data_IF_861006583248
#
_entry.id   IF_861006583248
#
_cell.length_a   1.000
_cell.length_b   1.000
_cell.length_c   1.000
_cell.angle_alpha   90.00
_cell.angle_beta   90.00
_cell.angle_gamma   90.00
#
_symmetry.space_group_name_H-M   'P 1'
#
loop_
_entity.id
_entity.type
_entity.pdbx_description
1 polymer ?
#
# COMPACT_ATOMS: atom_id res chain seq x y z
N UNK A 1 13.67 -22.39 0.44
CA UNK A 1 13.30 -21.16 -1.00
C UNK A 1 13.59 -19.95 0.56
N UNK A 2 12.95 -19.60 1.03
CA UNK A 2 13.43 -18.43 1.81
C UNK A 2 14.32 -18.10 2.43
N UNK A 3 15.25 -19.24 3.10
CA UNK A 3 16.70 -18.82 3.66
C UNK A 3 17.70 -18.64 2.24
N UNK A 4 17.45 -19.11 0.91
CA UNK A 4 18.14 -18.94 -0.17
C UNK A 4 18.08 -17.63 -0.58
N UNK A 5 16.45 -16.99 -0.62
CA UNK A 5 16.08 -15.67 -0.38
C UNK A 5 16.67 -14.75 0.38
N UNK A 6 17.16 -15.22 1.38
CA UNK A 6 17.45 -14.37 2.15
C UNK A 6 19.04 -14.26 1.99
N UNK A 7 19.65 -15.93 1.86
CA UNK A 7 21.10 -15.81 1.83
C UNK A 7 21.46 -14.82 0.58
N UNK A 8 20.77 -14.71 -0.32
CA UNK A 8 21.17 -14.16 -2.25
C UNK A 8 20.75 -12.33 -1.59
N UNK A 9 19.96 -12.04 -0.71
CA UNK A 9 19.64 -10.50 -0.67
C UNK A 9 20.70 -10.15 0.44
N UNK A 10 21.04 -10.99 1.71
CA UNK A 10 22.58 -10.49 2.57
C UNK A 10 23.53 -10.59 1.48
N UNK A 11 23.93 -11.26 0.07
CA UNK A 11 24.76 -11.04 -0.62
C UNK A 11 24.76 -9.37 -1.45
N UNK A 12 23.66 -8.68 -1.33
CA UNK A 12 24.00 -7.48 -2.46
C UNK A 12 23.33 -6.17 -1.58
N UNK A 13 22.85 -6.35 -1.17
CA UNK A 13 21.92 -5.00 -0.29
C UNK A 13 22.11 -4.66 1.46
N UNK A 14 21.66 -3.63 1.64
CA UNK A 14 22.27 -3.15 3.39
C UNK A 14 21.11 -3.63 4.28
N UNK A 15 21.97 -4.04 5.37
CA UNK A 15 20.85 -5.03 6.67
C UNK A 15 19.66 -3.82 6.65
N UNK A 16 19.47 -2.62 6.61
CA UNK A 16 18.05 -2.30 6.81
C UNK A 16 17.39 -2.22 5.72
N UNK A 17 17.36 -2.30 4.28
CA UNK A 17 16.97 -3.42 3.18
C UNK A 17 16.59 -4.86 3.83
N UNK A 18 17.57 -5.42 4.29
CA UNK A 18 17.43 -7.07 4.60
C UNK A 18 16.13 -7.30 5.52
N UNK A 19 16.13 -6.34 6.24
CA UNK A 19 15.22 -6.05 7.38
C UNK A 19 13.94 -5.71 7.31
N UNK A 20 13.60 -4.75 6.01
CA UNK A 20 12.94 -4.76 5.11
C UNK A 20 11.95 -6.44 5.01
N UNK A 21 12.90 -7.03 3.45
CA UNK A 21 12.69 -7.69 3.62
C UNK A 21 11.87 -9.35 4.14
N UNK A 22 12.87 -9.02 5.09
CA UNK A 22 12.05 -10.01 6.67
C UNK A 22 10.77 -9.82 6.77
N UNK A 23 11.00 -8.52 7.25
CA UNK A 23 9.25 -8.28 7.56
C UNK A 23 7.72 -8.58 6.96
N UNK A 24 8.58 -8.54 5.60
CA UNK A 24 7.32 -8.85 4.62
C UNK A 24 7.40 -10.25 4.17
N UNK A 25 8.64 -11.32 4.92
CA UNK A 25 8.04 -12.71 4.80
C UNK A 25 7.53 -12.75 5.80
N UNK A 26 7.76 -12.16 6.81
CA UNK A 26 6.67 -12.83 8.00
C UNK A 26 5.14 -12.42 7.92
N UNK A 27 4.91 -11.32 7.40
CA UNK A 27 3.37 -10.73 7.20
C UNK A 27 2.86 -11.48 5.71
N UNK A 28 3.56 -12.29 5.16
CA UNK A 28 2.99 -12.44 3.75
C UNK A 28 3.25 -14.11 3.51
N UNK A 29 3.96 -14.54 3.98
CA UNK A 29 4.15 -15.91 3.71
C UNK A 29 4.01 -17.14 4.68
N UNK A 30 4.07 -18.29 4.54
CA UNK A 30 3.75 -18.47 5.66
C UNK A 30 5.51 -19.54 5.69
N UNK A 31 5.38 -18.95 6.81
CA UNK A 31 7.15 -19.88 7.46
C UNK A 31 7.29 -20.41 8.47
N UNK A 32 7.32 -22.22 8.35
CA UNK A 32 7.38 -23.14 9.15
C UNK A 32 8.16 -22.13 10.68
N UNK A 33 9.47 -21.91 10.26
CA UNK A 33 10.02 -21.71 11.69
C UNK A 33 11.11 -20.32 11.81
N UNK A 34 10.25 -18.85 11.80
CA UNK A 34 10.58 -17.82 11.91
C UNK A 34 11.94 -17.62 12.81
N UNK A 35 11.81 -17.84 13.64
CA UNK A 35 13.12 -18.05 14.69
C UNK A 35 14.56 -18.55 14.29
N UNK A 36 14.30 -19.43 13.66
CA UNK A 36 15.18 -20.11 13.05
C UNK A 36 16.31 -19.28 12.41
N UNK A 37 15.10 -18.85 11.46
CA UNK A 37 15.68 -17.76 10.43
C UNK A 37 16.17 -16.68 10.65
N UNK A 38 15.45 -16.05 12.00
CA UNK A 38 16.01 -15.05 12.36
C UNK A 38 17.26 -15.08 13.30
N UNK A 39 17.42 -16.31 13.30
CA UNK A 39 19.06 -16.36 14.07
C UNK A 39 19.97 -16.78 13.55
N UNK A 40 19.29 -17.31 12.19
CA UNK A 40 20.51 -17.51 11.27
C UNK A 40 21.24 -16.24 10.47
N UNK A 41 20.02 -15.38 10.22
CA UNK A 41 20.13 -14.22 9.82
C UNK A 41 20.61 -13.25 11.01
N UNK A 42 20.60 -12.69 11.95
CA UNK A 42 20.72 -12.06 12.62
C UNK A 42 21.78 -10.88 13.08
N UNK A 43 22.60 -11.97 12.85
CA UNK A 43 24.08 -10.55 11.99
C UNK A 43 23.51 -9.93 11.14
N UNK A 44 23.07 -10.25 9.91
CA UNK A 44 23.32 -9.27 8.37
C UNK A 44 22.23 -8.63 8.53
N UNK A 45 21.31 -8.78 9.84
CA UNK A 45 20.54 -8.16 10.30
C UNK A 45 20.83 -6.85 11.26
N UNK A 46 21.89 -6.85 11.58
CA UNK A 46 21.78 -5.82 12.70
C UNK A 46 23.24 -5.57 12.59
N UNK A 47 24.49 -5.76 11.33
CA UNK A 47 25.37 -5.54 10.74
C UNK A 47 25.72 -4.09 10.93
N UNK A 48 24.48 -2.80 10.40
CA UNK A 48 24.98 -1.51 9.84
C UNK A 48 24.91 -1.06 11.39
N UNK A 49 24.32 -1.39 12.70
CA UNK A 49 24.45 -0.89 13.80
C UNK A 49 25.56 -1.51 14.51
N UNK A 50 26.21 -2.52 14.24
CA UNK A 50 27.43 -2.96 14.66
C UNK A 50 28.66 -1.80 14.16
N UNK A 51 28.30 -1.43 13.16
CA UNK A 51 29.46 -0.99 12.22
C UNK A 51 28.84 1.05 12.61
N UNK A 52 27.57 1.23 13.47
CA UNK A 52 27.61 2.54 14.10
C UNK A 52 28.43 2.62 15.38
N UNK A 53 29.51 1.40 16.09
CA UNK A 53 29.85 1.59 17.24
C UNK A 53 29.19 1.06 18.42
N UNK A 54 27.96 0.12 18.22
CA UNK A 54 26.66 -0.34 19.02
C UNK A 54 27.24 -2.04 19.48
N UNK A 55 27.58 -2.15 20.45
CA UNK A 55 27.42 -3.49 20.81
C UNK A 55 26.72 -4.49 20.57
N UNK A 56 27.28 -5.81 19.81
CA UNK A 56 26.71 -6.55 19.41
C UNK A 56 25.16 -6.87 19.58
N UNK A 57 24.93 -7.18 21.31
CA UNK A 57 23.52 -7.18 21.98
C UNK A 57 22.52 -5.80 21.44
N UNK A 58 23.26 -4.69 21.34
CA UNK A 58 22.16 -3.80 21.11
C UNK A 58 22.28 -3.56 20.11
N UNK A 59 23.00 -4.17 18.89
CA UNK A 59 22.91 -4.21 17.11
C UNK A 59 21.79 -4.85 16.98
N UNK A 60 21.85 -6.18 17.68
CA UNK A 60 20.67 -6.81 17.93
C UNK A 60 19.18 -6.26 18.23
N UNK A 61 19.33 -5.48 19.64
CA UNK A 61 18.03 -4.80 19.76
C UNK A 61 17.42 -3.79 18.78
N UNK A 62 18.61 -3.28 18.21
CA UNK A 62 17.72 -1.66 17.84
C UNK A 62 17.44 -2.87 16.10
N UNK A 63 17.86 -3.69 16.08
CA UNK A 63 17.30 -4.33 14.67
C UNK A 63 16.02 -4.93 14.98
N UNK A 64 15.62 -5.65 15.95
CA UNK A 64 14.23 -6.11 16.13
C UNK A 64 13.70 -5.29 16.12
N UNK A 65 13.98 -4.07 16.63
CA UNK A 65 12.56 -2.75 17.46
C UNK A 65 12.33 -2.10 15.49
N UNK A 66 13.24 -1.61 15.32
CA UNK A 66 13.32 -1.41 13.70
C UNK A 66 12.37 -2.39 13.01
N UNK A 67 12.39 -3.49 12.77
CA UNK A 67 11.75 -4.33 12.48
C UNK A 67 10.42 -4.65 13.16
N UNK A 68 10.09 -4.56 14.14
CA UNK A 68 9.41 -3.98 15.09
C UNK A 68 7.95 -3.02 14.78
N UNK A 69 9.00 -1.81 14.27
CA UNK A 69 8.22 -0.78 14.29
C UNK A 69 7.78 -0.68 12.62
N UNK A 70 8.04 -1.18 11.70
CA UNK A 70 8.17 -1.83 10.50
C UNK A 70 6.80 -2.31 10.17
N UNK A 71 6.74 -3.53 10.88
CA UNK A 71 5.73 -4.36 11.31
C UNK A 71 4.31 -4.31 12.24
N UNK A 72 4.62 -3.25 12.86
CA UNK A 72 3.54 -2.06 13.44
C UNK A 72 3.01 -1.17 12.45
N UNK A 73 3.60 -0.96 11.59
CA UNK A 73 3.32 0.14 10.72
C UNK A 73 2.51 -0.33 9.27
N UNK A 74 2.35 -1.78 9.61
CA UNK A 74 1.58 -2.90 8.60
C UNK A 74 0.30 -3.28 9.68
N UNK A 75 0.45 -2.58 10.42
CA UNK A 75 -0.92 -3.53 11.44
C UNK A 75 -0.64 -4.86 11.93
N UNK A 76 1.02 -5.51 12.20
CA UNK A 76 1.23 -6.78 12.62
C UNK A 76 1.78 -6.64 13.35
N UNK A 77 2.64 -7.49 14.48
CA UNK A 77 2.75 -7.53 15.37
C UNK A 77 4.22 -8.67 15.42
N UNK A 78 5.51 -8.28 15.73
CA UNK A 78 6.74 -8.87 15.70
C UNK A 78 6.78 -10.17 16.50
N UNK A 79 5.98 -10.35 17.70
CA UNK A 79 6.10 -11.06 18.81
C UNK A 79 5.40 -11.98 18.60
N UNK A 80 3.56 -12.14 17.75
CA UNK A 80 3.27 -13.40 16.98
C UNK A 80 4.06 -14.26 16.14
N UNK A 81 5.36 -13.62 15.73
CA UNK A 81 6.48 -14.96 15.61
C UNK A 81 7.72 -14.78 15.55
N UNK A 82 8.31 -13.95 16.32
CA UNK A 82 9.59 -13.69 17.01
C UNK A 82 9.16 -13.19 18.85
N UNK A 83 9.42 -14.44 19.53
CA UNK A 83 8.91 -14.35 21.17
C UNK A 83 9.98 -14.13 21.52
N UNK A 84 10.65 -12.76 21.32
CA UNK A 84 12.00 -12.50 22.14
C UNK A 84 11.74 -11.16 22.92
N UNK A 85 12.41 -10.66 24.37
CA UNK A 85 12.27 -9.52 25.14
C UNK A 85 13.29 -8.98 25.07
N UNK A 86 13.77 -8.04 23.88
CA UNK A 86 15.02 -7.23 23.64
C UNK A 86 14.85 -6.02 24.30
N UNK A 87 15.28 -5.52 25.43
CA UNK A 87 15.37 -3.92 26.06
C UNK A 87 15.74 -3.47 25.27
N UNK A 88 14.77 -2.17 24.99
CA UNK A 88 15.25 -0.66 24.78
C UNK A 88 16.48 -0.57 24.77
N UNK A 89 17.40 -0.45 23.82
CA UNK A 89 19.16 0.38 23.78
C UNK A 89 17.76 1.94 24.13
N UNK A 90 18.81 2.57 25.38
CA UNK A 90 18.23 4.07 25.28
C UNK A 90 19.18 4.49 24.10
N UNK A 91 18.70 4.60 23.25
CA UNK A 91 19.17 5.54 22.07
C UNK A 91 20.17 6.73 22.66
N UNK A 92 22.12 6.10 22.10
CA UNK A 92 22.31 6.96 21.76
C UNK A 92 21.95 7.31 20.61
N UNK A 93 21.60 8.70 20.67
CA UNK A 93 21.08 9.65 19.29
C UNK A 93 22.02 9.26 18.09
N UNK A 94 20.99 8.59 16.74
CA UNK A 94 22.21 9.14 15.56
C UNK A 94 22.89 9.72 15.69
N UNK A 95 24.12 9.72 15.72
CA UNK A 95 25.52 10.62 15.80
C UNK A 95 24.97 11.04 14.25
N UNK A 96 24.35 12.36 14.03
CA UNK A 96 24.45 12.63 12.98
C UNK A 96 26.04 13.57 12.93
N UNK A 97 26.89 12.45 11.65
CA UNK A 97 28.32 12.85 11.35
C UNK A 97 27.83 14.67 10.67
N UNK A 98 28.30 15.06 11.71
CA UNK A 98 28.09 16.94 11.49
C UNK A 98 28.91 17.37 10.20
N UNK A 99 30.11 16.65 10.13
CA UNK A 99 30.96 17.00 8.86
C UNK A 99 30.49 16.32 7.46
N UNK A 100 30.18 15.23 7.56
CA UNK A 100 29.02 14.94 6.27
C UNK A 100 28.17 15.57 5.77
N UNK A 101 27.33 16.07 6.64
CA UNK A 101 25.74 16.84 6.72
C UNK A 101 26.44 17.98 6.35
N UNK A 102 27.39 19.09 6.61
CA UNK A 102 28.25 19.89 6.29
C UNK A 102 28.31 19.96 4.93
N UNK A 103 29.59 18.87 4.52
CA UNK A 103 29.46 18.94 3.25
C UNK A 103 28.71 18.66 2.09
N UNK A 104 27.95 17.82 2.61
CA UNK A 104 26.35 17.38 1.68
C UNK A 104 25.61 18.60 1.40
N UNK A 105 25.63 19.24 2.21
CA UNK A 105 24.95 20.72 2.33
C UNK A 105 25.32 21.79 1.36
N UNK A 106 26.88 21.72 1.49
CA UNK A 106 27.45 22.50 0.05
C UNK A 106 27.41 22.24 -0.91
N UNK A 107 27.78 20.67 -1.08
CA UNK A 107 27.54 20.01 -2.27
C UNK A 107 25.77 20.30 -3.73
N UNK A 108 24.99 20.18 -2.37
CA UNK A 108 23.27 20.26 -2.16
C UNK A 108 23.17 21.92 -2.60
N UNK A 109 23.39 22.53 -2.15
CA UNK A 109 23.41 24.33 -2.48
C UNK A 109 23.84 24.70 -3.38
N UNK A 110 25.42 23.99 -4.00
CA UNK A 110 25.83 24.33 -5.63
C UNK A 110 25.03 24.27 -6.48
N UNK A 111 23.47 23.30 -6.38
CA UNK A 111 22.83 22.52 -7.75
C UNK A 111 21.42 22.62 -7.59
N UNK A 112 21.10 24.13 -6.51
CA UNK A 112 19.90 24.83 -6.38
C UNK A 112 20.12 25.40 -7.95
N UNK A 113 18.57 25.68 -8.46
CA UNK A 113 18.26 26.89 -8.96
C UNK A 113 17.89 27.89 -8.41
N UNK A 114 17.95 29.42 -9.05
CA UNK A 114 17.64 30.41 -8.55
C UNK A 114 16.46 30.47 -7.64
N UNK A 115 15.28 30.01 -8.13
CA UNK A 115 14.16 30.13 -7.56
C UNK A 115 14.41 29.07 -6.01
N UNK A 116 14.94 28.51 -6.16
CA UNK A 116 15.12 27.29 -4.63
C UNK A 116 16.45 27.73 -3.59
N UNK A 117 17.32 28.44 -4.48
CA UNK A 117 18.30 29.33 -3.49
C UNK A 117 17.70 30.39 -3.00
N UNK A 118 16.64 31.34 -3.55
CA UNK A 118 16.09 32.34 -2.93
C UNK A 118 15.27 32.06 -1.97
N UNK A 119 14.44 30.57 -1.92
CA UNK A 119 13.90 30.21 -0.84
C UNK A 119 14.51 29.52 0.43
N UNK A 120 15.40 29.07 -0.05
CA UNK A 120 16.76 28.08 0.87
C UNK A 120 17.38 29.68 1.88
N UNK A 121 17.69 30.36 0.81
CA UNK A 121 18.08 31.55 2.07
C UNK A 121 17.23 32.32 2.47
N UNK A 122 16.32 32.40 2.28
CA UNK A 122 15.13 32.84 2.75
C UNK A 122 14.85 32.37 4.48
N UNK A 123 14.79 31.11 4.36
CA UNK A 123 14.49 29.81 5.31
C UNK A 123 16.05 30.17 6.14
N UNK A 124 17.26 30.25 5.53
CA UNK A 124 18.12 30.03 6.34
C UNK A 124 18.60 31.56 7.66
N UNK A 125 17.56 32.67 6.74
CA UNK A 125 18.03 33.85 7.55
C UNK A 125 16.98 33.96 8.66
N UNK A 126 16.18 32.72 8.36
CA UNK A 126 14.83 33.04 9.58
C UNK A 126 15.14 32.03 11.03
N UNK A 127 16.39 31.24 10.57
CA UNK A 127 16.85 30.39 11.44
C UNK A 127 17.06 30.90 12.95
N UNK A 128 17.21 32.00 12.96
CA UNK A 128 17.64 32.52 14.78
C UNK A 128 16.54 33.84 15.05
N UNK A 129 15.61 34.16 13.92
CA UNK A 129 14.16 35.16 14.73
C UNK A 129 13.00 34.14 14.60
N UNK A 130 12.93 32.82 14.01
CA UNK A 130 11.95 32.09 13.79
C UNK A 130 10.84 32.49 12.32
N UNK A 131 10.15 31.68 12.02
CA UNK A 131 9.36 31.89 10.87
C UNK A 131 8.51 30.85 10.23
N UNK A 132 7.20 30.89 9.48
CA UNK A 132 6.41 29.45 8.96
C UNK A 132 6.68 29.98 7.58
N UNK A 133 7.22 29.09 6.67
CA UNK A 133 7.90 28.83 5.26
C UNK A 133 6.44 27.86 4.62
N UNK A 134 6.26 27.96 3.60
CA UNK A 134 5.18 27.05 2.74
C UNK A 134 6.23 27.00 1.30
N UNK A 135 7.11 26.07 0.98
CA UNK A 135 7.48 25.94 -0.20
C UNK A 135 6.26 24.95 -1.17
N UNK A 136 5.77 25.91 -2.55
CA UNK A 136 5.14 25.10 -3.29
C UNK A 136 5.45 25.34 -4.82
N UNK A 137 4.93 24.23 -5.39
CA UNK A 137 5.78 24.09 -7.17
C UNK A 137 4.66 23.05 -7.46
N UNK A 138 4.61 22.82 -8.62
CA UNK A 138 4.22 21.52 -9.58
C UNK A 138 5.57 20.03 -9.22
N UNK A 139 4.64 18.88 -9.45
CA UNK A 139 5.02 17.83 -9.29
C UNK A 139 6.74 17.85 -10.05
N UNK A 140 7.50 17.27 -9.65
CA UNK A 140 8.94 16.82 -10.07
C UNK A 140 9.95 18.38 -10.03
N UNK A 141 9.07 19.76 -9.80
CA UNK A 141 10.03 21.03 -9.03
C UNK A 141 10.90 20.60 -8.11
N UNK A 142 11.67 19.60 -7.76
CA UNK A 142 12.48 19.63 -6.82
C UNK A 142 12.66 19.88 -5.38
N UNK A 143 11.37 19.75 -4.76
CA UNK A 143 10.81 20.18 -3.42
C UNK A 143 11.36 19.09 -2.20
N UNK A 144 11.69 17.99 -2.61
CA UNK A 144 12.59 17.23 -1.92
C UNK A 144 13.80 17.64 -1.94
N UNK A 145 14.43 17.66 -2.83
CA UNK A 145 15.76 17.93 -2.58
C UNK A 145 15.89 19.22 -2.09
N UNK A 146 15.15 20.29 -2.08
CA UNK A 146 15.54 21.74 -1.36
C UNK A 146 14.98 20.99 0.27
N UNK A 147 14.18 19.89 0.77
CA UNK A 147 14.33 19.92 1.89
C UNK A 147 15.59 19.01 2.44
N UNK A 148 15.42 18.33 1.92
CA UNK A 148 17.20 17.31 2.40
C UNK A 148 18.32 18.52 2.25
N UNK A 149 18.57 19.37 1.18
CA UNK A 149 19.31 20.31 1.22
C UNK A 149 19.29 21.53 2.50
N UNK A 150 17.94 21.83 3.27
CA UNK A 150 17.94 22.47 4.05
C UNK A 150 17.96 21.90 5.44
N UNK A 151 17.99 20.47 5.76
CA UNK A 151 18.19 19.17 6.74
C UNK A 151 19.52 19.35 6.91
N UNK A 152 20.26 18.85 5.80
CA UNK A 152 21.59 18.79 5.59
C UNK A 152 22.73 20.09 5.94
N UNK A 153 22.08 21.41 5.35
CA UNK A 153 22.88 22.42 6.19
C UNK A 153 22.52 23.00 7.55
N UNK A 154 21.47 22.85 7.76
CA UNK A 154 20.61 22.87 9.48
C UNK A 154 21.63 22.16 10.59
N UNK A 155 21.75 20.64 10.18
CA UNK A 155 22.19 19.64 10.78
C UNK A 155 23.84 19.40 11.17
N UNK A 156 24.44 20.21 10.26
CA UNK A 156 26.13 20.68 9.55
C UNK A 156 26.28 21.41 10.59
N UNK A 157 25.46 22.58 11.02
CA UNK A 157 25.50 23.51 12.26
C UNK A 157 25.37 23.18 13.19
N UNK A 158 24.92 22.30 13.59
CA UNK A 158 24.79 21.37 15.09
C UNK A 158 23.43 21.67 15.10
N UNK A 159 22.58 22.07 14.50
CA UNK A 159 21.13 22.65 14.94
C UNK A 159 20.31 21.13 14.69
N UNK A 160 19.78 20.86 15.71
CA UNK A 160 18.64 19.84 16.01
C UNK A 160 17.23 20.12 14.65
N UNK A 161 17.34 19.18 14.15
CA UNK A 161 15.80 18.98 13.32
C UNK A 161 14.95 18.01 12.85
N UNK A 162 13.65 18.32 13.14
CA UNK A 162 12.46 17.17 13.21
C UNK A 162 12.13 16.71 11.85
N UNK A 163 12.45 16.30 10.50
CA UNK A 163 12.09 16.20 9.61
C UNK A 163 10.50 15.35 9.65
N UNK A 164 9.61 15.58 8.75
CA UNK A 164 8.61 14.96 9.09
C UNK A 164 7.65 14.60 8.00
N UNK A 165 7.34 13.67 7.82
CA UNK A 165 6.07 13.49 6.56
C UNK A 165 4.61 12.92 6.61
N UNK A 166 4.08 12.84 6.28
CA UNK A 166 2.70 12.56 6.45
C UNK A 166 2.75 11.09 6.25
N UNK A 167 3.17 10.46 5.40
CA UNK A 167 3.08 8.81 5.00
C UNK A 167 4.45 8.61 4.64
N UNK A 168 5.02 7.40 5.37
CA UNK A 168 6.32 6.63 5.78
C UNK A 168 7.10 6.60 4.63
N UNK A 169 7.10 6.06 3.22
CA UNK A 169 7.54 6.69 2.53
C UNK A 169 7.92 7.79 2.02
N UNK A 170 7.48 9.08 2.14
CA UNK A 170 7.90 10.37 1.76
C UNK A 170 8.76 10.53 2.56
N UNK A 171 8.47 10.17 4.35
CA UNK A 171 9.43 10.24 5.44
C UNK A 171 10.54 10.19 5.43
N UNK A 172 11.19 8.58 4.58
CA UNK A 172 12.31 8.02 4.14
C UNK A 172 13.24 8.77 3.39
N UNK A 173 12.67 9.75 2.55
CA UNK A 173 13.25 10.41 2.03
C UNK A 173 14.07 11.92 2.33
N UNK A 174 13.69 11.90 3.93
CA UNK A 174 13.98 12.99 4.44
C UNK A 174 15.31 12.09 5.31
N UNK A 175 16.44 13.14 5.84
CA UNK A 175 17.17 12.58 6.95
C UNK A 175 17.16 12.13 7.96
N UNK A 176 16.86 10.99 8.46
CA UNK A 176 15.89 10.62 9.86
C UNK A 176 14.64 11.16 9.98
N UNK A 177 14.09 10.78 8.54
CA UNK A 177 12.98 11.41 8.50
C UNK A 177 11.52 10.16 9.38
N UNK A 178 11.16 11.19 9.86
CA UNK A 178 9.61 10.09 10.53
C UNK A 178 8.22 10.50 10.29
N UNK A 179 6.72 9.19 10.56
CA UNK A 179 5.97 10.30 10.18
C UNK A 179 5.91 11.18 10.92
N UNK A 180 5.02 12.25 10.87
CA UNK A 180 3.90 12.98 11.31
C UNK A 180 3.64 12.25 12.79
N UNK A 181 2.89 11.31 12.74
CA UNK A 181 2.50 10.71 13.37
C UNK A 181 3.29 10.18 14.64
N UNK A 182 4.31 9.28 14.36
CA UNK A 182 5.68 8.90 14.99
C UNK A 182 6.09 10.26 15.77
N UNK A 183 6.74 11.08 15.59
CA UNK A 183 6.93 12.46 15.98
C UNK A 183 6.67 13.24 16.83
N UNK A 184 5.47 13.27 16.32
CA UNK A 184 4.61 14.41 17.21
C UNK A 184 3.75 13.48 18.23
N UNK A 185 3.67 11.95 18.15
CA UNK A 185 3.33 11.37 19.36
C UNK A 185 1.98 11.37 19.21
N UNK A 186 1.58 11.51 17.64
CA UNK A 186 -0.25 12.01 17.59
C UNK A 186 -0.85 10.42 17.53
N UNK A 187 -1.22 10.27 18.44
CA UNK A 187 -2.42 9.20 18.87
C UNK A 187 -3.46 9.51 17.36
N UNK A 188 -3.20 8.97 16.32
CA UNK A 188 -4.69 8.86 15.47
C UNK A 188 -5.93 9.08 16.07
N UNK A 189 -5.83 8.28 17.52
CA UNK A 189 -6.90 8.22 18.03
C UNK A 189 -7.40 9.60 18.79
N UNK A 190 -6.84 10.52 18.91
CA UNK A 190 -6.69 11.41 19.18
C UNK A 190 -6.82 12.54 18.34
N UNK A 191 -6.86 12.25 16.48
CA UNK A 191 -7.34 13.17 15.98
C UNK A 191 -9.35 13.29 16.00
N UNK A 192 -9.90 14.02 16.98
CA UNK A 192 -11.11 14.25 17.31
C UNK A 192 -11.36 15.67 16.05
N UNK A 193 -12.28 15.32 15.41
CA UNK A 193 -12.51 15.91 14.10
C UNK A 193 -12.36 15.30 12.74
N UNK A 194 -11.66 13.84 12.66
CA UNK A 194 -11.71 14.08 10.99
C UNK A 194 -12.11 12.17 11.18
N UNK A 195 -12.86 12.08 12.19
CA UNK A 195 -13.47 10.42 12.78
C UNK A 195 -14.80 10.66 11.79
N UNK A 196 -15.07 9.59 10.97
CA UNK A 196 -16.52 9.22 10.17
C UNK A 196 -16.92 8.46 11.41
N UNK A 197 -18.04 9.14 12.87
CA UNK A 197 -18.74 8.60 12.98
C UNK A 197 -20.05 8.20 12.42
N UNK A 198 -20.18 8.23 11.55
CA UNK A 198 -21.25 7.71 11.00
C UNK A 198 -20.75 6.37 9.76
N UNK A 199 -21.65 5.94 8.56
CA UNK A 199 -21.34 5.01 7.68
C UNK A 199 -20.23 5.50 6.19
N UNK A 200 -19.42 5.54 6.52
CA UNK A 200 -18.66 5.56 5.17
C UNK A 200 -18.86 5.56 3.72
N UNK A 201 -19.73 5.44 3.18
CA UNK A 201 -20.54 5.02 2.48
C UNK A 201 -21.79 5.71 2.22
N UNK A 202 -22.41 6.39 3.39
CA UNK A 202 -23.14 7.11 3.07
C UNK A 202 -22.23 8.51 3.03
N UNK A 203 -21.21 9.05 3.90
CA UNK A 203 -20.40 10.03 3.98
C UNK A 203 -20.15 10.49 2.50
N UNK A 204 -19.57 9.52 2.11
CA UNK A 204 -18.47 9.83 0.91
C UNK A 204 -19.81 9.42 -0.38
N UNK A 205 -20.72 9.23 -0.32
CA UNK A 205 -21.40 8.58 -1.45
C UNK A 205 -22.65 9.14 -1.36
N UNK A 206 -23.01 9.61 -0.10
CA UNK A 206 -24.90 9.39 -0.30
C UNK A 206 -25.43 10.58 -0.79
N UNK A 207 -24.71 11.98 -1.02
CA UNK A 207 -25.07 12.80 -1.53
C UNK A 207 -25.26 12.87 -2.94
N UNK A 208 -24.06 12.08 -3.51
CA UNK A 208 -23.65 11.97 -4.87
C UNK A 208 -24.44 10.59 -5.24
N UNK A 209 -25.02 9.56 -4.80
CA UNK A 209 -25.67 8.38 -4.91
C UNK A 209 -27.73 9.14 -4.99
N UNK A 210 -27.61 10.21 -4.14
CA UNK A 210 -28.97 10.70 -4.12
C UNK A 210 -29.27 11.82 -5.36
N UNK A 211 -28.21 12.64 -5.93
CA UNK A 211 -27.98 13.68 -7.08
C UNK A 211 -28.07 12.72 -8.60
N UNK A 212 -27.88 11.19 -8.59
CA UNK A 212 -27.82 10.39 -9.68
C UNK A 212 -26.18 10.99 -10.53
N UNK A 213 -25.29 11.85 -9.80
CA UNK A 213 -24.25 12.05 -10.75
C UNK A 213 -23.30 11.41 -10.90
N UNK A 214 -23.27 9.82 -11.86
CA UNK A 214 -22.20 9.11 -12.15
C UNK A 214 -21.03 9.78 -12.49
N UNK A 215 -20.61 11.01 -13.26
CA UNK A 215 -19.47 11.10 -13.69
C UNK A 215 -18.61 12.13 -12.54
N UNK A 216 -19.57 12.59 -11.65
CA UNK A 216 -18.65 12.44 -9.69
C UNK A 216 -17.98 11.04 -9.29
N UNK A 217 -19.37 10.21 -9.26
CA UNK A 217 -19.03 9.19 -8.29
C UNK A 217 -17.82 8.20 -8.85
N UNK A 218 -17.41 8.63 -10.45
CA UNK A 218 -16.27 8.03 -10.98
C UNK A 218 -15.12 8.95 -10.29
N UNK A 219 -15.24 9.82 -10.10
CA UNK A 219 -13.89 10.54 -9.23
C UNK A 219 -13.52 10.29 -8.26
N UNK A 220 -14.46 9.54 -7.42
CA UNK A 220 -14.57 9.42 -6.54
C UNK A 220 -13.99 7.79 -5.74
N UNK A 221 -13.05 7.93 -4.62
CA UNK A 221 -13.28 6.01 -4.46
C UNK A 221 -12.36 6.45 -2.79
N UNK A 222 -13.16 5.21 -2.03
CA UNK A 222 -12.16 5.31 -0.79
C UNK A 222 -11.04 4.27 -0.42
N UNK A 223 -10.43 4.70 -0.17
CA UNK A 223 -9.23 3.62 0.10
C UNK A 223 -9.14 3.13 1.37
N UNK A 224 -8.84 1.94 1.57
CA UNK A 224 -8.97 0.70 2.49
C UNK A 224 -7.35 -0.04 2.58
N UNK A 225 -6.77 -0.02 4.08
CA UNK A 225 -5.75 -0.93 4.03
C UNK A 225 -6.12 -2.48 3.40
N UNK A 226 -7.05 -2.47 3.81
CA UNK A 226 -7.50 -4.29 3.22
C UNK A 226 -8.60 -4.48 2.28
N UNK A 227 -8.43 -5.77 1.87
CA UNK A 227 -9.49 -5.95 0.47
C UNK A 227 -10.76 -6.48 1.20
N UNK A 228 -10.71 -7.43 2.40
CA UNK A 228 -12.00 -7.51 3.01
C UNK A 228 -13.07 -5.89 3.16
N UNK A 229 -12.03 -5.03 3.93
CA UNK A 229 -12.92 -4.01 4.60
C UNK A 229 -13.40 -2.91 2.82
N UNK A 230 -12.62 -3.09 1.92
CA UNK A 230 -12.36 -2.93 0.47
C UNK A 230 -14.39 -3.01 0.15
N UNK A 231 -14.76 -4.23 0.11
CA UNK A 231 -15.58 -5.30 0.00
C UNK A 231 -16.47 -4.95 0.39
N UNK A 232 -16.61 -4.97 1.66
CA UNK A 232 -17.55 -4.53 2.82
C UNK A 232 -18.20 -3.08 1.92
N UNK A 233 -16.96 -1.82 2.17
CA UNK A 233 -17.69 -0.91 1.47
C UNK A 233 -18.38 -0.49 0.48
N UNK A 234 -17.61 -1.80 -0.56
CA UNK A 234 -18.63 -1.80 -1.89
C UNK A 234 -19.81 -2.22 -2.00
N UNK A 235 -20.29 -3.31 -0.74
CA UNK A 235 -21.40 -3.81 -0.83
C UNK A 235 -22.51 -2.70 -0.35
N UNK A 236 -22.01 -2.08 0.73
CA UNK A 236 -22.18 -1.09 1.44
C UNK A 236 -22.94 0.37 0.71
N UNK A 237 -22.18 0.46 -0.25
CA UNK A 237 -22.15 1.40 -1.06
C UNK A 237 -23.58 1.09 -2.18
N UNK A 238 -23.29 -0.04 -2.92
CA UNK A 238 -23.93 -0.83 -3.48
C UNK A 238 -25.79 -0.90 -3.38
N UNK A 239 -25.83 -1.40 -2.02
CA UNK A 239 -26.95 -0.99 -1.08
C UNK A 239 -27.36 0.13 -1.31
N UNK A 240 -26.83 0.95 -1.19
CA UNK A 240 -27.34 2.71 -0.89
C UNK A 240 -27.77 3.40 -1.94
N UNK A 241 -27.46 2.58 -3.41
CA UNK A 241 -27.61 3.20 -4.57
C UNK A 241 -29.01 2.78 -5.07
N UNK A 242 -29.56 3.65 -6.06
CA UNK A 242 -30.68 3.57 -6.26
C UNK A 242 -31.05 2.58 -7.43
N UNK A 243 -31.96 1.88 -8.23
CA UNK A 243 -32.01 1.10 -9.19
C UNK A 243 -32.34 -0.68 -8.50
N UNK A 244 -32.54 -1.21 -10.19
CA UNK A 244 -32.55 -2.33 -9.52
C UNK A 244 -31.26 -3.34 -9.25
N UNK A 245 -31.41 -3.59 -8.49
CA UNK A 245 -30.36 -5.00 -7.81
C UNK A 245 -30.23 -6.58 -9.14
N UNK A 246 -28.77 -6.54 -9.68
CA UNK A 246 -28.88 -7.36 -10.27
C UNK A 246 -28.23 -8.79 -9.59
N UNK A 247 -28.52 -9.60 -9.43
CA UNK A 247 -27.16 -10.82 -8.82
C UNK A 247 -26.65 -11.69 -9.84
N UNK A 248 -25.54 -12.31 -9.90
CA UNK A 248 -25.17 -13.05 -10.75
C UNK A 248 -24.26 -14.14 -9.78
N UNK A 249 -24.53 -15.31 -9.88
CA UNK A 249 -23.87 -16.79 -9.56
C UNK A 249 -22.91 -17.32 -10.49
N UNK A 250 -21.67 -17.17 -9.91
CA UNK A 250 -20.83 -17.85 -10.97
C UNK A 250 -20.68 -19.48 -11.01
N UNK A 251 -20.39 -20.41 -12.04
CA UNK A 251 -19.83 -21.75 -12.13
C UNK A 251 -18.68 -22.06 -11.52
N UNK A 252 -18.87 -22.71 -10.48
CA UNK A 252 -16.83 -22.66 -10.13
C UNK A 252 -17.09 -24.41 -10.11
N UNK A 253 -15.76 -24.38 -10.85
CA UNK A 253 -14.76 -25.86 -11.13
C UNK A 253 -13.78 -25.97 -10.51
N UNK A 254 -12.97 -27.50 -9.79
CA UNK A 254 -12.06 -28.18 -9.26
C UNK A 254 -11.32 -28.69 -10.30
N UNK A 255 -9.93 -28.54 -11.21
CA UNK A 255 -9.18 -29.19 -11.62
C UNK A 255 -7.79 -29.69 -11.10
N UNK A 256 -7.07 -31.01 -10.91
CA UNK A 256 -6.28 -30.96 -10.56
C UNK A 256 -5.28 -30.83 -11.25
N UNK A 257 -3.43 -29.99 -10.66
CA UNK A 257 -2.86 -29.67 -11.28
C UNK A 257 -2.08 -30.42 -12.55
N UNK A 258 -2.07 -31.43 -12.07
CA UNK A 258 -1.66 -32.89 -13.48
C UNK A 258 -2.11 -33.06 -13.85
N UNK A 259 -3.85 -32.92 -14.23
CA UNK A 259 -4.74 -33.51 -15.37
C UNK A 259 -5.49 -34.28 -14.45
N UNK A 260 -5.17 -35.24 -13.59
CA UNK A 260 -5.65 -36.38 -12.96
C UNK A 260 -7.13 -36.66 -12.50
N UNK A 261 -8.16 -37.36 -12.19
CA UNK A 261 -9.27 -37.28 -11.14
C UNK A 261 -9.10 -36.83 -10.07
N UNK A 262 -10.00 -36.20 -9.52
CA UNK A 262 -9.97 -35.38 -7.94
C UNK A 262 -9.88 -36.68 -6.95
N UNK A 263 -9.24 -37.11 -6.53
CA UNK A 263 -9.35 -38.25 -5.41
C UNK A 263 -9.97 -37.89 -4.44
N UNK A 264 -11.54 -38.46 -4.04
CA UNK A 264 -12.34 -38.09 -3.12
C UNK A 264 -11.91 -37.62 -1.71
N UNK A 265 -10.83 -37.66 -1.44
CA UNK A 265 -9.70 -36.81 -0.44
C UNK A 265 -9.63 -35.82 -0.31
N UNK A 266 -10.21 -34.90 -1.56
CA UNK A 266 -9.78 -33.47 -1.42
C UNK A 266 -11.29 -32.99 -1.66
N UNK A 267 -12.53 -33.62 -0.89
CA UNK A 267 -13.89 -33.19 -1.30
C UNK A 267 -14.11 -31.56 -0.58
N UNK A 268 -13.50 -30.95 -1.49
CA UNK A 268 -14.06 -28.90 -1.10
C UNK A 268 -15.04 -29.03 -0.97
N UNK A 269 -15.84 -28.42 0.21
CA UNK A 269 -17.39 -28.46 0.02
C UNK A 269 -17.69 -26.98 -1.06
N UNK A 270 -18.78 -26.66 -2.11
CA UNK A 270 -18.78 -26.01 -3.09
C UNK A 270 -18.89 -24.78 -1.97
N UNK A 271 -19.69 -24.85 -1.08
CA UNK A 271 -19.99 -23.83 -0.40
C UNK A 271 -18.38 -22.80 -0.03
N UNK A 272 -17.49 -23.81 0.05
CA UNK A 272 -15.97 -23.24 0.25
C UNK A 272 -15.34 -22.34 -0.84
N UNK A 273 -15.45 -23.37 -1.91
CA UNK A 273 -15.28 -22.75 -3.19
C UNK A 273 -15.89 -21.22 -3.46
N UNK A 274 -17.23 -21.58 -2.86
CA UNK A 274 -17.93 -19.98 -3.24
C UNK A 274 -17.72 -18.66 -2.22
N UNK A 275 -17.06 -19.36 -1.24
CA UNK A 275 -16.77 -18.35 -0.01
C UNK A 275 -15.20 -17.53 -0.78
N UNK A 276 -14.40 -18.42 -1.38
CA UNK A 276 -13.24 -18.18 -1.68
C UNK A 276 -13.04 -16.59 -2.86
N UNK A 277 -12.82 -15.99 -2.52
CA UNK A 277 -12.86 -14.64 -3.64
C UNK A 277 -10.85 -13.58 -3.30
N UNK A 278 -10.25 -14.65 -4.02
CA UNK A 278 -8.69 -14.26 -3.98
C UNK A 278 -8.62 -12.89 -4.86
N UNK A 279 -6.87 -12.62 -4.49
CA UNK A 279 -6.95 -10.99 -5.25
C UNK A 279 -7.07 -11.70 -6.76
N UNK A 280 -7.78 -10.96 -7.55
CA UNK A 280 -7.74 -10.86 -9.51
C UNK A 280 -8.74 -12.21 -9.53
N UNK A 281 -9.79 -12.56 -8.95
CA UNK A 281 -10.41 -13.44 -8.93
C UNK A 281 -11.69 -12.45 -8.89
N UNK A 282 -13.28 -12.97 -9.28
CA UNK A 282 -14.26 -12.21 -9.23
C UNK A 282 -14.83 -13.19 -8.47
N UNK A 283 -15.99 -12.55 -7.48
CA UNK A 283 -16.91 -12.69 -6.55
C UNK A 283 -17.25 -13.71 -6.73
N UNK A 284 -18.21 -15.36 -6.03
CA UNK A 284 -18.85 -15.91 -6.26
C UNK A 284 -20.45 -15.27 -7.08
N UNK A 285 -21.31 -14.76 -5.59
CA UNK A 285 -21.89 -13.62 -6.15
C UNK A 285 -21.91 -12.26 -6.44
N UNK A 286 -21.86 -12.13 -7.53
CA UNK A 286 -21.79 -10.66 -8.42
C UNK A 286 -22.57 -9.76 -8.31
N UNK A 287 -23.06 -9.09 -7.38
CA UNK A 287 -24.04 -7.67 -7.26
C UNK A 287 -23.86 -6.52 -7.56
N UNK A 288 -24.61 -5.90 -8.52
CA UNK A 288 -24.46 -4.79 -9.37
C UNK A 288 -25.92 -4.24 -9.63
N UNK A 289 -25.65 -2.89 -9.86
CA UNK A 289 -27.04 -2.01 -10.31
C UNK A 289 -26.45 -1.05 -11.74
N UNK A 290 -26.84 -0.33 -11.97
CA UNK A 290 -27.27 0.49 -13.43
C UNK A 290 -26.72 1.68 -12.74
N UNK A 291 -25.20 2.26 -13.33
CA UNK A 291 -24.37 3.54 -12.74
C UNK A 291 -23.08 2.88 -11.44
N UNK A 292 -23.32 1.41 -11.81
CA UNK A 292 -22.26 0.78 -10.75
C UNK A 292 -20.90 0.75 -11.18
N UNK A 293 -19.94 1.72 -10.44
CA UNK A 293 -18.56 1.61 -10.55
C UNK A 293 -17.58 0.14 -10.64
N UNK A 294 -17.21 -0.08 -11.34
CA UNK A 294 -16.19 -1.46 -11.13
C UNK A 294 -15.22 -1.40 -11.60
N UNK A 295 -14.02 -2.50 -11.49
CA UNK A 295 -13.13 -2.36 -12.18
C UNK A 295 -12.68 -3.58 -12.65
N UNK A 296 -12.43 -3.97 -13.97
CA UNK A 296 -11.85 -5.26 -14.39
C UNK A 296 -10.76 -5.78 -13.82
N UNK A 297 -10.98 -7.29 -14.00
CA UNK A 297 -9.66 -7.93 -13.62
C UNK A 297 -8.68 -8.37 -14.21
N UNK A 298 -8.78 -8.52 -15.60
CA UNK A 298 -7.79 -9.36 -16.59
C UNK A 298 -7.95 -8.19 -17.70
N UNK A 299 -6.67 -8.98 -18.57
CA UNK A 299 -6.21 -8.19 -19.74
C UNK A 299 -7.47 -8.98 -20.45
N UNK A 300 -8.61 -7.49 -21.21
CA UNK A 300 -9.17 -8.42 -22.12
C UNK A 300 -8.78 -8.22 -23.90
N UNK A 301 -8.44 -6.89 -23.68
CA UNK A 301 -7.95 -6.09 -24.95
C UNK A 301 -7.07 -4.91 -24.56
N UNK A 302 -6.06 -5.21 -24.61
CA UNK A 302 -4.91 -4.13 -24.00
C UNK A 302 -4.30 -2.93 -25.24
N UNK A 303 -5.02 -2.80 -26.29
CA UNK A 303 -4.77 -2.45 -27.26
C UNK A 303 -5.63 -0.97 -27.64
N UNK A 304 -7.10 -1.42 -26.93
CA UNK A 304 -8.24 -0.91 -26.59
C UNK A 304 -8.12 -0.38 -25.25
N UNK A 305 -7.42 -0.29 -24.71
CA UNK A 305 -7.35 -0.02 -22.95
C UNK A 305 -8.71 -0.90 -21.86
N UNK A 306 -8.36 -1.99 -22.06
CA UNK A 306 -9.31 -2.78 -21.27
C UNK A 306 -8.48 -4.03 -20.84
N UNK A 307 -7.86 -3.22 -19.66
CA UNK A 307 -6.70 -4.14 -19.18
C UNK A 307 -6.65 -4.22 -17.55
N UNK A 308 -6.33 -5.13 -17.11
CA UNK A 308 -6.47 -4.91 -15.54
C UNK A 308 -6.52 -3.94 -14.88
N UNK A 309 -7.26 -3.66 -13.93
CA UNK A 309 -7.12 -2.27 -13.09
C UNK A 309 -7.96 -0.88 -13.82
N UNK A 310 -8.52 -1.49 -14.80
CA UNK A 310 -9.71 -0.36 -16.08
C UNK A 310 -10.80 -0.24 -14.94
N UNK A 311 -11.31 1.27 -14.71
CA UNK A 311 -12.28 1.32 -13.86
C UNK A 311 -13.40 1.58 -15.31
N UNK A 312 -14.82 1.23 -15.03
CA UNK A 312 -15.76 1.05 -16.16
C UNK A 312 -17.07 1.57 -15.17
N UNK A 313 -17.86 2.39 -15.53
CA UNK A 313 -19.55 2.29 -15.15
C UNK A 313 -20.79 1.37 -15.89
N UNK A 314 -21.80 0.88 -14.81
CA UNK A 314 -22.54 -0.53 -15.94
C UNK A 314 -23.19 0.23 -16.10
N UNK A 315 -23.78 0.32 -17.16
CA UNK A 315 -24.29 1.09 -18.42
C UNK A 315 -25.64 -0.10 -18.46
N UNK A 316 -25.70 -1.14 -18.73
CA UNK A 316 -26.47 -2.01 -19.05
C UNK A 316 -26.38 -3.34 -18.57
N UNK A 317 -26.76 -4.37 -18.50
CA UNK A 317 -26.76 -5.87 -17.58
C UNK A 317 -27.62 -6.68 -18.54
N UNK A 318 -27.61 -7.83 -18.87
CA UNK A 318 -27.80 -8.89 -19.67
C UNK A 318 -26.98 -10.23 -19.00
N UNK A 319 -27.55 -10.99 -19.52
CA UNK A 319 -27.49 -12.28 -18.60
C UNK A 319 -26.03 -12.92 -18.79
N UNK A 320 -25.23 -12.55 -19.75
CA UNK A 320 -24.15 -13.44 -20.58
C UNK A 320 -22.60 -12.21 -21.02
N UNK A 321 -23.26 -10.76 -20.92
CA UNK A 321 -22.70 -9.75 -21.50
C UNK A 321 -23.19 -8.40 -20.57
N UNK A 322 -21.99 -7.62 -20.01
CA UNK A 322 -22.29 -6.33 -19.07
C UNK A 322 -22.07 -4.90 -20.59
N UNK A 323 -23.09 -4.44 -20.42
CA UNK A 323 -22.62 -2.59 -21.27
C UNK A 323 -21.96 -1.81 -20.21
N UNK A 324 -20.83 -1.19 -20.31
CA UNK A 324 -20.35 -0.36 -19.53
C UNK A 324 -19.36 0.64 -20.41
N UNK A 325 -19.18 1.78 -19.75
CA UNK A 325 -18.67 2.84 -20.39
C UNK A 325 -17.13 2.85 -19.93
N UNK A 326 -16.30 3.52 -20.36
CA UNK A 326 -14.95 4.08 -19.91
C UNK A 326 -15.04 5.38 -18.97
N UNK A 327 -14.76 5.25 -17.67
CA UNK A 327 -14.67 6.12 -16.81
C UNK A 327 -13.82 7.38 -16.92
N UNK A 328 -12.34 7.33 -16.95
CA UNK A 328 -11.36 7.62 -17.68
C UNK A 328 -10.60 7.63 -18.93
N UNK A 329 -9.61 9.05 -19.12
CA UNK A 329 -8.88 8.81 -20.25
C UNK A 329 -9.59 8.74 -22.01
N UNK A 330 -8.60 8.60 -22.55
CA UNK A 330 -8.95 9.34 -23.90
C UNK A 330 -10.34 8.73 -24.62
N UNK A 331 -10.88 7.72 -23.75
CA UNK A 331 -11.67 6.70 -24.71
C UNK A 331 -13.21 6.92 -23.52
N UNK A 332 -13.31 7.86 -22.36
CA UNK A 332 -14.10 8.51 -21.59
C UNK A 332 -15.36 8.84 -22.19
N UNK A 333 -16.56 7.73 -21.71
CA UNK A 333 -17.68 7.98 -22.06
C UNK A 333 -18.24 6.70 -22.96
N UNK A 334 -16.91 6.61 -23.61
CA UNK A 334 -17.48 5.19 -25.04
C UNK A 334 -17.63 4.07 -24.34
N UNK A 335 -18.83 3.51 -25.06
CA UNK A 335 -19.16 2.17 -25.17
C UNK A 335 -18.24 1.35 -25.16
N UNK A 336 -18.37 -0.59 -23.98
CA UNK A 336 -17.91 -1.09 -24.35
C UNK A 336 -18.34 -2.45 -23.45
N UNK A 337 -18.48 -3.82 -23.87
CA UNK A 337 -18.95 -4.78 -23.79
C UNK A 337 -17.74 -5.64 -22.91
N UNK A 338 -18.45 -6.17 -21.87
CA UNK A 338 -17.52 -7.25 -20.97
C UNK A 338 -18.09 -8.74 -20.77
N UNK A 339 -18.12 -10.35 -21.46
CA UNK A 339 -18.54 -11.07 -21.15
C UNK A 339 -18.03 -11.66 -20.00
N UNK A 340 -18.74 -12.36 -20.14
CA UNK A 340 -17.99 -13.91 -18.75
C UNK A 340 -17.53 -14.64 -19.86
N UNK A 341 -16.27 -14.74 -18.34
CA UNK A 341 -15.19 -15.44 -18.80
C UNK A 341 -14.81 -16.58 -18.04
N UNK A 342 -14.28 -17.55 -18.00
CA UNK A 342 -13.55 -18.80 -17.21
C UNK A 342 -12.27 -17.94 -16.96
N UNK A 343 -12.02 -17.62 -15.25
CA UNK A 343 -10.65 -17.82 -14.67
C UNK A 343 -10.30 -18.64 -14.13
N UNK A 344 -8.77 -18.67 -14.17
CA UNK A 344 -8.42 -20.02 -13.21
C UNK A 344 -7.51 -19.22 -12.18
N UNK A 345 -7.19 -20.05 -10.73
CA UNK A 345 -6.34 -19.55 -9.73
C UNK A 345 -5.84 -20.52 -8.92
N UNK A 346 -4.61 -20.62 -9.26
CA UNK A 346 -3.78 -21.63 -8.18
C UNK A 346 -3.20 -21.38 -7.29
N UNK A 347 -2.99 -20.16 -7.12
CA UNK A 347 -1.83 -20.02 -6.27
C UNK A 347 -2.40 -20.55 -4.47
N UNK A 348 -1.29 -20.84 -3.84
CA UNK A 348 -1.89 -21.69 -2.06
C UNK A 348 -2.85 -22.50 -2.41
N UNK A 349 -3.15 -23.42 -3.14
CA UNK A 349 -4.29 -24.32 -3.43
C UNK A 349 -3.66 -25.34 -3.87
N UNK A 350 -4.06 -26.61 -3.60
CA UNK A 350 -3.10 -27.93 -3.95
C UNK A 350 -4.10 -28.31 -5.65
N UNK A 351 -5.09 -27.27 -5.86
CA UNK A 351 -5.60 -27.57 -7.16
C UNK A 351 -5.41 -26.24 -7.61
N UNK A 352 -6.21 -26.54 -9.21
CA UNK A 352 -6.70 -25.27 -9.44
C UNK A 352 -8.41 -25.01 -9.90
N UNK A 353 -8.38 -23.95 -9.05
CA UNK A 353 -9.76 -23.37 -9.02
C UNK A 353 -10.38 -22.33 -10.39
N UNK A 354 -11.35 -23.29 -11.29
CA UNK A 354 -11.84 -22.64 -12.00
C UNK A 354 -13.27 -21.72 -11.92
N UNK A 355 -13.11 -20.28 -12.31
CA UNK A 355 -14.34 -19.76 -12.29
C UNK A 355 -15.20 -19.23 -13.78
N UNK A 356 -16.25 -19.15 -13.96
CA UNK A 356 -16.79 -18.43 -15.04
C UNK A 356 -17.50 -17.14 -14.34
N UNK A 357 -17.48 -16.16 -14.89
CA UNK A 357 -18.06 -15.15 -14.17
C UNK A 357 -17.89 -13.75 -15.09
N UNK A 358 -18.35 -12.82 -14.67
CA UNK A 358 -17.50 -11.58 -15.29
C UNK A 358 -16.24 -11.30 -14.48
N UNK A 359 -15.36 -10.66 -15.20
CA UNK A 359 -13.75 -10.41 -14.50
C UNK A 359 -13.76 -9.17 -14.14
N UNK A 360 -15.10 -8.67 -13.44
CA UNK A 360 -15.13 -7.49 -12.06
C UNK A 360 -15.53 -7.61 -11.42
N UNK A 361 -15.03 -6.39 -10.70
CA UNK A 361 -15.74 -6.49 -9.18
C UNK A 361 -15.52 -4.80 -8.90
N UNK A 362 -17.07 -4.87 -7.84
CA UNK A 362 -17.36 -2.96 -7.34
C UNK A 362 -15.98 -2.65 -7.23
N UNK A 363 -15.72 -1.09 -7.54
CA UNK A 363 -14.32 -0.19 -6.80
C UNK A 363 -15.10 1.15 -6.84
N UNK A 364 -15.57 1.63 -5.58
CA UNK A 364 -16.26 2.64 -5.04
C UNK A 364 -15.34 2.37 -3.89
N UNK A 365 -14.90 1.41 -3.38
CA UNK A 365 -13.57 1.37 -2.85
C UNK A 365 -12.76 0.27 -2.80
N UNK A 366 -10.98 0.71 -2.74
CA UNK A 366 -10.12 -0.15 -3.14
C UNK A 366 -8.90 -0.50 -2.45
N UNK A 367 -7.91 -0.91 -2.25
CA UNK A 367 -7.13 -1.12 -1.28
C UNK A 367 -6.09 0.23 -1.68
N UNK A 368 -5.21 0.84 -0.80
CA UNK A 368 -4.33 1.59 -1.06
C UNK A 368 -2.76 1.25 -2.41
N UNK A 369 -2.85 0.20 -1.79
CA UNK A 369 -1.91 -0.69 -3.04
C UNK A 369 -2.82 -0.67 -4.42
N UNK A 370 -3.68 -0.72 -4.79
CA UNK A 370 -4.27 -0.47 -6.22
C UNK A 370 -4.69 0.96 -6.68
N UNK A 371 -4.68 1.86 -5.72
CA UNK A 371 -5.03 2.83 -5.95
C UNK A 371 -3.67 3.50 -6.59
N UNK A 372 -2.60 3.45 -6.43
CA UNK A 372 -0.85 3.59 -6.73
C UNK A 372 -0.93 3.96 -8.36
N UNK A 373 -1.82 2.89 -8.77
CA UNK A 373 -1.93 2.77 -10.44
C UNK A 373 -3.13 3.72 -11.39
N UNK A 374 -3.76 4.50 -10.22
CA UNK A 374 -4.96 5.19 -10.74
C UNK A 374 -4.85 6.38 -10.69
N UNK A 375 -4.45 6.97 -11.80
CA UNK A 375 -4.03 8.55 -11.80
C UNK A 375 -5.23 8.92 -12.96
#
# INVERSE_FOLDING_TARGET
MYEQTLSEAAGFHSAAQLRGLFVMLLLFENINNPEELWNKFLKDLSEDFEHQGYTSKEAESLAYHDMKDRMEAMNGDIKQWINKDYQPVASATHFVDLKECEKKGEEMKSLLNVEQSEAVGAILDALDFGGLFFIDGPGGSGKTFVYNCLANIIMGKGKTILPMAWVGITAALLPNGRTVSSICKLNINDFYGLESHGDLAEEVFGDLLANGDVNKLAKVAILTPRNKEALEVNNSVLDKMPGELRSYTSLDEITHKDGGEINDSLNFTTEFLNQMTPSGMPPHLLRLKKGAIVMLLRNLDVKNSLCNGTRLVVDDMGARVLQCKFINGPRQGQMVFIPKIKLNYEKGLPFIMSRLQFPIRLSFAMTINKSQRQT
#
